data_IF_454841498437
#
_entry.id   IF_454841498437
#
_cell.length_a   1.000
_cell.length_b   1.000
_cell.length_c   1.000
_cell.angle_alpha   90.00
_cell.angle_beta   90.00
_cell.angle_gamma   90.00
#
_symmetry.space_group_name_H-M   'P 1'
#
loop_
_entity.id
_entity.type
_entity.pdbx_description
1 polymer ?
#
# COMPACT_ATOMS: atom_id res chain seq x y z
N UNK A 1 10.55 -33.77 0.30
CA UNK A 1 10.39 -32.45 -0.28
C UNK A 1 9.55 -31.56 0.82
N UNK A 2 10.34 -30.65 1.52
CA UNK A 2 10.05 -29.99 2.34
C UNK A 2 8.90 -28.91 1.79
N UNK A 3 7.36 -28.87 1.63
CA UNK A 3 6.33 -28.40 1.17
C UNK A 3 6.44 -26.63 2.47
N UNK A 4 5.89 -25.41 1.64
CA UNK A 4 5.61 -24.44 2.69
C UNK A 4 4.26 -25.01 3.38
N UNK A 5 4.14 -24.90 4.35
CA UNK A 5 3.32 -25.26 5.45
C UNK A 5 1.88 -24.05 5.50
N UNK A 6 1.03 -24.63 5.24
CA UNK A 6 -0.39 -24.00 5.36
C UNK A 6 -0.24 -22.41 6.29
N UNK A 7 0.52 -22.53 7.24
CA UNK A 7 0.21 -21.31 8.57
C UNK A 7 1.99 -20.73 8.06
N UNK A 8 2.87 -21.02 7.29
CA UNK A 8 4.15 -20.50 6.57
C UNK A 8 3.24 -19.69 5.34
N UNK A 9 2.62 -20.03 4.66
CA UNK A 9 1.98 -19.74 3.88
C UNK A 9 1.72 -17.81 4.02
N UNK A 10 0.94 -18.21 4.86
CA UNK A 10 -0.32 -17.23 5.40
C UNK A 10 1.09 -16.10 6.26
N UNK A 11 1.77 -16.70 6.92
CA UNK A 11 2.45 -15.58 7.92
C UNK A 11 3.61 -14.93 6.38
N UNK A 12 4.13 -15.69 4.98
CA UNK A 12 4.76 -15.19 4.51
C UNK A 12 3.62 -14.25 3.66
N UNK A 13 2.57 -14.35 3.27
CA UNK A 13 1.60 -13.48 3.07
C UNK A 13 1.24 -12.46 3.44
N UNK A 14 1.39 -12.17 4.52
CA UNK A 14 1.30 -11.59 5.50
C UNK A 14 2.59 -10.21 5.08
N UNK A 15 3.91 -10.49 5.16
CA UNK A 15 4.71 -10.20 5.10
C UNK A 15 4.81 -9.69 3.83
N UNK A 16 4.34 -10.06 3.06
CA UNK A 16 4.23 -9.52 1.51
C UNK A 16 3.54 -8.51 1.41
N UNK A 17 2.59 -8.47 2.07
CA UNK A 17 1.28 -7.52 2.22
C UNK A 17 2.05 -6.21 2.75
N UNK A 18 2.90 -6.39 3.89
CA UNK A 18 3.53 -5.51 5.14
C UNK A 18 4.17 -4.80 4.41
N UNK A 19 4.84 -5.35 3.21
CA UNK A 19 5.85 -5.01 2.47
C UNK A 19 5.75 -3.60 1.47
N UNK A 20 4.61 -4.40 0.88
CA UNK A 20 3.62 -3.68 -0.04
C UNK A 20 3.10 -2.50 0.64
N UNK A 21 2.16 -2.77 1.54
CA UNK A 21 1.32 -1.43 2.35
C UNK A 21 1.65 -0.29 3.19
N UNK A 22 1.80 0.49 2.26
CA UNK A 22 2.54 2.17 2.54
C UNK A 22 1.71 2.74 2.79
N UNK A 23 2.07 4.32 2.88
CA UNK A 23 1.65 5.58 2.75
C UNK A 23 0.44 5.61 1.74
N UNK A 24 0.92 5.33 0.40
CA UNK A 24 0.11 5.35 -0.84
C UNK A 24 -0.74 4.86 -0.90
N UNK A 25 -0.20 3.46 -0.48
CA UNK A 25 -1.90 2.38 -0.38
C UNK A 25 -3.02 3.31 0.85
N UNK A 26 -2.76 3.30 1.60
CA UNK A 26 -3.56 4.11 2.46
C UNK A 26 -4.44 5.32 1.82
N UNK A 27 -3.87 6.38 0.73
CA UNK A 27 -4.55 7.26 0.64
C UNK A 27 -5.05 7.55 -1.04
N UNK A 28 -4.86 6.59 -1.99
CA UNK A 28 -5.09 6.65 -3.29
C UNK A 28 -6.22 5.69 -3.04
N UNK A 29 -6.94 4.91 -2.37
CA UNK A 29 -7.79 4.39 -2.88
C UNK A 29 -9.09 5.07 -2.31
N UNK A 30 -9.31 5.83 -0.54
CA UNK A 30 -10.11 7.13 -0.51
C UNK A 30 -9.93 8.17 -1.16
N UNK A 31 -8.75 8.96 -1.74
CA UNK A 31 -9.00 9.61 -2.63
C UNK A 31 -9.89 9.45 -4.31
N UNK A 32 -9.83 8.06 -4.54
CA UNK A 32 -10.09 7.81 -5.76
C UNK A 32 -11.77 7.35 -5.32
N UNK A 33 -11.70 6.71 -4.27
CA UNK A 33 -13.44 6.85 -4.04
C UNK A 33 -14.27 8.36 -3.76
N UNK A 34 -13.71 8.94 -3.27
CA UNK A 34 -13.79 10.83 -3.25
C UNK A 34 -14.11 11.52 -4.49
N UNK A 35 -13.47 11.14 -5.44
CA UNK A 35 -13.23 11.87 -6.55
C UNK A 35 -14.51 11.12 -7.93
N UNK A 36 -14.60 10.11 -7.40
CA UNK A 36 -14.90 8.76 -8.35
C UNK A 36 -16.37 8.96 -8.40
N UNK A 37 -17.21 9.15 -7.04
CA UNK A 37 -18.67 9.13 -6.75
C UNK A 37 -19.39 8.22 -6.89
N UNK A 38 -20.26 7.96 -7.51
CA UNK A 38 -21.90 6.89 -8.01
C UNK A 38 -20.51 5.94 -9.18
N UNK A 39 -19.87 6.63 -9.65
CA UNK A 39 -18.87 5.78 -10.53
C UNK A 39 -17.55 4.99 -10.04
N UNK A 40 -17.65 4.80 -8.80
CA UNK A 40 -16.53 4.49 -7.85
C UNK A 40 -16.51 3.34 -8.17
N UNK A 41 -17.21 1.78 -8.19
CA UNK A 41 -16.89 0.75 -8.62
C UNK A 41 -16.10 0.15 -10.12
N UNK A 42 -16.64 0.83 -10.87
CA UNK A 42 -15.52 0.51 -12.28
C UNK A 42 -14.48 1.88 -12.12
N UNK A 43 -14.59 2.81 -11.14
CA UNK A 43 -12.89 3.00 -10.96
C UNK A 43 -11.76 2.49 -10.22
N UNK A 44 -12.92 1.88 -9.29
CA UNK A 44 -12.04 0.67 -8.00
C UNK A 44 -11.52 -0.57 -9.37
N UNK A 45 -12.30 -1.29 -10.33
CA UNK A 45 -11.75 -2.16 -11.12
C UNK A 45 -10.66 -1.46 -11.66
N UNK A 46 -10.54 -0.33 -11.98
CA UNK A 46 -9.20 0.06 -12.84
C UNK A 46 -8.07 0.36 -11.73
N UNK A 47 -8.25 0.81 -10.79
CA UNK A 47 -7.47 0.47 -9.52
C UNK A 47 -6.95 -1.11 -9.22
N UNK A 48 -7.58 -1.89 -9.04
CA UNK A 48 -7.47 -2.90 -8.55
C UNK A 48 -6.56 -4.20 -9.83
N UNK A 49 -6.83 -3.58 -11.08
CA UNK A 49 -5.68 -4.43 -11.91
C UNK A 49 -4.39 -3.58 -11.89
N UNK A 50 -3.77 -2.29 -11.35
CA UNK A 50 -2.79 -1.28 -11.61
C UNK A 50 -2.02 -1.89 -10.20
N UNK A 51 -2.97 -1.59 -9.10
CA UNK A 51 -1.97 -1.42 -7.76
C UNK A 51 -2.40 -2.92 -6.80
N UNK A 52 -3.11 -3.57 -7.77
CA UNK A 52 -2.62 -5.44 -6.84
C UNK A 52 -2.79 -5.95 -8.03
N UNK A 53 -3.27 -6.37 -9.63
CA UNK A 53 -2.66 -7.67 -10.32
C UNK A 53 -1.18 -6.95 -11.13
N UNK A 54 -1.08 -5.72 -11.67
CA UNK A 54 0.57 -5.74 -11.85
C UNK A 54 1.62 -5.56 -10.92
N UNK A 55 1.65 -5.45 -9.04
CA UNK A 55 2.03 -5.89 -8.52
C UNK A 55 2.25 -7.29 -8.95
N UNK A 56 1.52 -8.50 -8.34
CA UNK A 56 1.36 -9.59 -8.43
C UNK A 56 1.84 -10.31 -9.09
N UNK A 57 1.72 -9.86 -10.82
CA UNK A 57 2.34 -9.81 -12.28
C UNK A 57 3.82 -9.89 -12.10
N UNK A 58 4.12 -8.68 -11.45
CA UNK A 58 5.95 -8.47 -11.26
C UNK A 58 6.72 -9.67 -10.48
N UNK A 59 5.94 -9.79 -9.29
CA UNK A 59 5.85 -10.83 -8.49
C UNK A 59 6.73 -12.03 -8.25
N UNK A 60 5.34 -12.57 -9.77
CA UNK A 60 5.52 -13.44 -10.25
C UNK A 60 6.47 -13.81 -11.50
N UNK A 61 6.41 -12.71 -12.26
CA UNK A 61 7.28 -12.90 -13.31
C UNK A 61 9.15 -12.78 -12.42
N UNK A 62 9.63 -12.49 -11.47
CA UNK A 62 10.55 -12.19 -10.85
C UNK A 62 10.87 -13.70 -10.27
N UNK A 63 10.04 -14.37 -9.57
CA UNK A 63 9.84 -15.85 -9.22
C UNK A 63 10.61 -16.63 -9.79
N UNK A 64 9.82 -16.64 -11.34
CA UNK A 64 10.07 -17.43 -12.34
C UNK A 64 11.31 -17.45 -12.94
N UNK A 65 12.11 -15.85 -13.06
CA UNK A 65 12.78 -15.72 -13.77
C UNK A 65 14.26 -15.81 -12.67
N UNK A 66 14.03 -16.29 -11.25
CA UNK A 66 14.82 -16.48 -10.76
C UNK A 66 15.84 -15.23 -9.87
N UNK A 67 14.93 -14.27 -10.79
CA UNK A 67 15.41 -12.19 -9.96
C UNK A 67 15.33 -11.84 -10.55
N UNK A 68 15.22 -10.24 -10.50
CA UNK A 68 14.54 -9.23 -11.65
C UNK A 68 16.57 -8.77 -12.44
N UNK A 69 17.21 -9.41 -11.84
CA UNK A 69 18.77 -9.15 -12.85
C UNK A 69 18.66 -9.94 -14.35
N UNK A 70 18.19 -11.49 -13.66
CA UNK A 70 17.68 -12.37 -14.37
C UNK A 70 16.80 -12.11 -15.49
N UNK A 71 15.35 -11.68 -14.76
CA UNK A 71 14.25 -11.24 -15.54
C UNK A 71 14.44 -9.90 -16.55
N UNK A 72 15.63 -8.75 -16.45
CA UNK A 72 15.82 -7.74 -17.13
C UNK A 72 16.97 -7.92 -17.84
N UNK A 73 17.81 -8.70 -17.36
CA UNK A 73 19.01 -9.60 -18.37
C UNK A 73 18.54 -9.97 -19.99
N UNK A 74 16.95 -10.23 -19.71
CA UNK A 74 17.07 -11.47 -20.89
C UNK A 74 16.74 -9.86 -22.29
N UNK A 75 16.62 -8.91 -21.96
CA UNK A 75 17.02 -7.72 -22.34
C UNK A 75 18.20 -7.00 -23.32
N UNK A 76 18.70 -6.74 -22.19
CA UNK A 76 20.17 -6.90 -22.34
C UNK A 76 20.96 -6.54 -20.99
N UNK A 77 22.24 -6.77 -20.77
CA UNK A 77 23.04 -7.15 -19.68
C UNK A 77 22.98 -5.25 -18.95
N UNK A 78 22.97 -4.44 -19.73
CA UNK A 78 23.48 -2.74 -19.68
C UNK A 78 22.06 -2.30 -19.18
N UNK A 79 20.66 -3.12 -20.20
CA UNK A 79 19.43 -2.77 -19.60
C UNK A 79 18.94 -2.82 -18.16
N UNK A 80 19.20 -4.41 -17.40
CA UNK A 80 19.16 -4.71 -16.44
C UNK A 80 19.92 -3.89 -15.73
N UNK A 81 21.44 -3.47 -15.64
CA UNK A 81 21.79 -2.65 -14.50
C UNK A 81 20.86 -1.23 -14.94
N UNK A 82 20.85 -0.46 -15.51
CA UNK A 82 20.08 0.83 -15.82
C UNK A 82 18.65 0.73 -15.15
N UNK A 83 18.27 -0.07 -15.61
CA UNK A 83 16.55 -0.12 -14.92
C UNK A 83 16.52 -0.41 -13.60
N UNK A 84 17.32 -1.52 -12.85
CA UNK A 84 17.47 -2.02 -11.58
C UNK A 84 18.01 -0.76 -10.46
N UNK A 85 18.92 0.03 -11.39
CA UNK A 85 19.34 1.33 -10.81
C UNK A 85 18.26 2.31 -10.48
N UNK A 86 17.77 2.61 -11.96
CA UNK A 86 16.36 3.11 -11.90
C UNK A 86 15.28 2.61 -10.83
N UNK A 87 14.68 1.51 -10.71
CA UNK A 87 13.58 1.11 -9.72
C UNK A 87 13.97 1.19 -8.60
N UNK A 88 15.52 0.68 -7.91
CA UNK A 88 15.80 1.64 -6.75
C UNK A 88 15.92 2.48 -6.25
N UNK A 89 16.45 3.76 -7.12
CA UNK A 89 16.54 5.25 -6.95
C UNK A 89 14.59 5.53 -6.78
N UNK A 90 14.01 5.20 -7.80
CA UNK A 90 12.31 5.34 -7.95
C UNK A 90 11.68 5.04 -6.25
N UNK A 91 11.89 3.68 -6.20
CA UNK A 91 11.46 3.64 -4.78
C UNK A 91 12.22 4.13 -3.77
N UNK A 92 13.45 4.14 -3.53
CA UNK A 92 14.15 4.41 -2.66
C UNK A 92 14.43 6.04 -2.57
N UNK A 93 15.44 6.92 -2.53
CA UNK A 93 15.96 8.15 -2.50
C UNK A 93 14.68 9.07 -3.03
N UNK A 94 14.42 8.92 -4.42
CA UNK A 94 13.53 9.33 -5.43
C UNK A 94 12.51 10.14 -5.10
N UNK A 95 11.44 8.97 -4.44
CA UNK A 95 9.95 9.35 -4.91
C UNK A 95 9.34 8.54 -3.38
N UNK A 96 9.26 7.07 -3.02
CA UNK A 96 8.71 6.91 -2.48
C UNK A 96 9.21 6.73 -0.65
N UNK A 97 10.52 6.72 -0.59
CA UNK A 97 10.48 6.97 0.72
C UNK A 97 10.35 8.25 1.34
N UNK A 98 10.42 9.22 0.24
CA UNK A 98 10.53 11.00 0.89
C UNK A 98 8.70 11.23 1.72
N UNK A 99 7.73 10.20 0.50
CA UNK A 99 6.37 10.32 0.41
C UNK A 99 6.03 10.06 1.94
N UNK A 100 6.40 9.03 1.97
CA UNK A 100 6.13 8.67 3.64
C UNK A 100 6.05 9.52 4.84
N UNK A 101 7.57 9.97 4.47
CA UNK A 101 7.73 11.22 5.81
C UNK A 101 6.56 12.35 5.51
N UNK A 102 6.10 12.85 4.32
CA UNK A 102 5.35 14.02 4.06
C UNK A 102 3.52 13.39 4.62
N UNK A 103 3.60 12.06 4.33
CA UNK A 103 2.58 11.90 4.22
C UNK A 103 1.95 11.27 5.90
N UNK A 104 2.61 11.29 6.46
CA UNK A 104 2.69 10.37 7.52
C UNK A 104 2.34 11.80 8.52
N UNK A 105 3.41 13.07 8.14
CA UNK A 105 3.55 14.38 8.70
C UNK A 105 1.83 14.89 8.79
N UNK A 106 1.52 14.79 6.94
CA UNK A 106 0.18 15.81 6.78
C UNK A 106 -1.46 14.96 7.93
N UNK A 107 -0.99 13.38 8.03
CA UNK A 107 -2.01 12.66 9.47
C UNK A 107 -1.86 13.80 11.08
N UNK A 108 -0.75 13.84 11.40
CA UNK A 108 0.05 14.67 12.55
C UNK A 108 -0.65 16.40 12.54
N UNK A 109 -0.63 17.55 11.47
CA UNK A 109 -1.28 18.31 11.18
C UNK A 109 -2.39 18.75 12.06
N UNK A 110 -3.42 17.72 11.99
CA UNK A 110 -4.94 18.50 13.12
C UNK A 110 -4.60 18.44 14.35
N UNK A 111 -3.65 17.55 14.49
CA UNK A 111 -2.76 17.40 15.92
C UNK A 111 -2.20 18.72 16.53
N UNK A 112 -1.14 18.57 15.85
CA UNK A 112 0.16 19.20 16.53
C UNK A 112 0.22 20.76 15.83
N UNK A 113 -0.71 20.61 14.70
CA UNK A 113 -0.43 22.06 13.08
C UNK A 113 0.77 21.84 12.68
N UNK A 114 0.64 22.56 11.54
CA UNK A 114 1.40 22.56 10.36
C UNK A 114 2.39 23.69 10.49
N UNK A 115 3.41 23.40 9.21
CA UNK A 115 4.80 24.45 9.12
C UNK A 115 6.02 23.84 8.84
N UNK A 116 6.77 24.37 7.59
CA UNK A 116 7.93 23.69 7.20
C UNK A 116 8.97 23.56 7.97
N UNK A 117 9.18 24.31 8.92
CA UNK A 117 10.30 24.10 11.22
C UNK A 117 9.89 22.97 11.44
N UNK A 118 8.61 22.71 11.34
CA UNK A 118 8.23 21.29 12.50
C UNK A 118 7.63 19.97 11.24
N UNK A 119 7.31 20.20 10.20
CA UNK A 119 7.54 19.01 8.89
C UNK A 119 9.26 18.52 8.57
N UNK A 120 10.21 19.80 9.12
CA UNK A 120 11.39 18.98 8.56
C UNK A 120 12.06 18.49 9.73
N UNK A 121 11.49 18.88 11.65
CA UNK A 121 11.95 18.54 12.47
C UNK A 121 11.52 16.98 12.71
N UNK A 122 10.06 16.76 11.98
CA UNK A 122 9.12 15.67 12.35
C UNK A 122 10.15 14.79 11.35
N UNK A 123 10.37 15.14 9.90
CA UNK A 123 11.31 14.11 8.78
C UNK A 123 12.49 13.95 9.46
N UNK A 124 12.99 14.41 10.08
CA UNK A 124 14.59 14.19 10.47
C UNK A 124 14.27 12.85 11.80
N UNK A 125 13.05 13.53 12.33
CA UNK A 125 13.19 12.20 13.44
C UNK A 125 12.52 10.95 13.12
N UNK A 126 11.46 11.17 12.06
CA UNK A 126 11.30 9.95 11.12
C UNK A 126 12.45 9.22 10.75
N UNK A 127 13.08 9.93 9.68
CA UNK A 127 14.26 8.82 9.33
C UNK A 127 15.12 8.41 10.27
N UNK A 128 15.62 9.18 11.34
CA UNK A 128 16.21 8.81 12.37
C UNK A 128 15.66 7.45 13.17
N UNK A 129 14.23 7.83 13.33
CA UNK A 129 13.82 6.31 13.82
C UNK A 129 13.53 4.85 12.79
N UNK A 130 13.70 5.41 11.77
CA UNK A 130 13.72 4.15 10.92
C UNK A 130 15.00 3.99 10.31
N UNK A 131 15.89 4.24 10.52
CA UNK A 131 17.61 4.37 10.48
C UNK A 131 17.66 2.99 11.80
N UNK A 132 17.17 3.44 12.90
CA UNK A 132 17.72 2.85 14.02
C UNK A 132 17.40 1.26 14.04
N UNK A 133 15.96 1.29 13.28
CA UNK A 133 15.18 -0.06 13.29
C UNK A 133 15.61 -0.63 11.77
N UNK A 134 15.79 -0.12 10.93
CA UNK A 134 16.91 -0.80 9.35
C UNK A 134 17.63 -1.49 10.16
N UNK A 135 18.79 -1.21 10.82
CA UNK A 135 19.83 -1.76 11.71
C UNK A 135 19.62 -2.73 12.31
N UNK A 136 18.56 -3.20 12.12
CA UNK A 136 17.96 -4.79 12.73
C UNK A 136 17.05 -5.67 11.67
N UNK A 137 17.34 -5.83 10.43
CA UNK A 137 16.14 -6.10 9.01
C UNK A 137 15.94 -7.44 10.01
N UNK A 138 16.26 -8.42 10.52
CA UNK A 138 15.89 -9.86 11.03
C UNK A 138 14.95 -9.49 12.28
N UNK A 139 15.02 -8.55 12.93
CA UNK A 139 13.34 -7.93 13.43
C UNK A 139 12.37 -7.66 13.11
N UNK A 140 13.11 -6.98 12.00
CA UNK A 140 12.16 -6.04 10.91
C UNK A 140 11.00 -6.86 10.66
N UNK A 141 11.30 -7.76 9.72
CA UNK A 141 10.44 -9.07 8.71
C UNK A 141 9.46 -9.87 9.94
N UNK A 142 9.79 -10.00 11.27
CA UNK A 142 8.81 -10.65 12.65
C UNK A 142 8.00 -9.34 12.42
N UNK A 143 7.97 -8.52 12.96
CA UNK A 143 7.26 -6.98 13.66
C UNK A 143 6.15 -6.51 12.49
N UNK A 144 6.60 -6.65 11.05
CA UNK A 144 5.88 -6.53 9.89
C UNK A 144 4.68 -7.46 10.29
N UNK A 145 5.27 -8.36 10.02
CA UNK A 145 3.94 -9.50 9.21
C UNK A 145 2.66 -10.17 10.34
N UNK A 146 4.41 -9.98 11.90
CA UNK A 146 2.91 -10.75 13.01
C UNK A 146 2.25 -9.21 13.99
N UNK A 147 2.66 -7.93 14.12
CA UNK A 147 2.32 -6.82 14.73
C UNK A 147 1.91 -5.88 13.76
N UNK A 148 2.55 -5.29 13.02
CA UNK A 148 2.26 -4.12 12.41
C UNK A 148 1.22 -4.34 11.26
N UNK A 149 1.33 -5.97 10.60
CA UNK A 149 0.42 -5.93 9.64
C UNK A 149 -0.92 -5.88 9.81
N UNK A 150 -1.19 -7.06 11.29
CA UNK A 150 -2.89 -7.31 11.66
C UNK A 150 -3.32 -5.91 12.57
N UNK A 151 -2.52 -4.89 13.30
CA UNK A 151 -2.81 -4.14 13.43
C UNK A 151 -3.24 -3.18 12.85
N UNK A 152 -2.77 -2.58 11.41
CA UNK A 152 -3.10 -1.79 10.93
C UNK A 152 -4.50 -2.42 10.11
N UNK A 153 -4.54 -3.72 9.54
CA UNK A 153 -5.28 -4.27 9.01
C UNK A 153 -7.03 -3.84 9.90
N UNK A 154 -6.81 -4.28 11.51
CA UNK A 154 -7.78 -4.27 12.60
C UNK A 154 -8.15 -2.64 12.55
N UNK A 155 -7.72 -1.49 12.51
CA UNK A 155 -7.45 -0.08 12.64
C UNK A 155 -8.46 0.14 11.54
N UNK A 156 -8.30 -0.19 9.91
CA UNK A 156 -8.90 -0.34 8.95
C UNK A 156 -10.24 -0.62 8.80
N UNK A 157 -10.21 -1.59 9.45
CA UNK A 157 -11.65 -2.54 9.99
C UNK A 157 -12.53 -1.68 10.78
N UNK A 158 -12.06 -0.79 11.98
CA UNK A 158 -12.65 -0.63 13.18
C UNK A 158 -13.27 0.96 12.04
N UNK A 159 -12.43 1.65 11.15
CA UNK A 159 -12.80 2.83 10.53
C UNK A 159 -13.85 2.50 9.30
N UNK A 160 -13.80 1.62 8.77
CA UNK A 160 -15.01 0.89 8.05
C UNK A 160 -16.24 0.50 8.71
N UNK A 161 -16.41 -0.10 9.42
CA UNK A 161 -17.28 -0.18 10.67
C UNK A 161 -17.85 0.86 11.22
N UNK A 162 -17.09 2.11 11.18
CA UNK A 162 -17.93 3.22 12.23
C UNK A 162 -18.37 4.17 10.94
N UNK A 163 -17.66 3.98 9.82
CA UNK A 163 -17.90 4.55 8.50
C UNK A 163 -19.61 4.07 8.03
N UNK A 164 -19.99 2.42 8.32
CA UNK A 164 -20.85 1.43 8.02
C UNK A 164 -22.40 1.79 9.10
N UNK A 165 -21.67 2.17 10.53
CA UNK A 165 -22.97 1.98 11.45
C UNK A 165 -22.81 3.51 11.38
N UNK A 166 -22.42 4.34 10.97
CA UNK A 166 -22.98 5.96 11.18
C UNK A 166 -22.37 6.35 10.01
N UNK A 167 -23.13 6.34 8.29
CA UNK A 167 -22.60 6.75 7.70
C UNK A 167 -23.22 8.34 7.56
N UNK A 168 -21.49 8.88 6.58
CA UNK A 168 -22.17 10.40 6.83
C UNK A 168 -22.97 10.91 5.54
N UNK A 169 -22.93 10.46 4.77
CA UNK A 169 -23.54 10.46 3.39
C UNK A 169 -24.91 9.14 3.47
N UNK A 170 -25.73 9.16 2.83
CA UNK A 170 -26.59 8.16 2.49
C UNK A 170 -26.29 7.53 0.76
N UNK A 171 -25.74 8.32 0.15
CA UNK A 171 -25.23 8.27 -1.37
C UNK A 171 -24.07 9.03 -1.21
N UNK A 172 -23.21 8.15 -2.67
CA UNK A 172 -22.19 8.80 -3.32
C UNK A 172 -22.33 9.70 -4.02
N UNK A 173 -21.23 10.81 -3.77
CA UNK A 173 -21.16 11.64 -4.53
C UNK A 173 -21.50 11.80 -5.87
N UNK A 174 -21.77 13.43 -7.02
CA UNK A 174 -21.23 12.87 -8.35
C UNK A 174 -20.16 12.78 -8.51
N UNK A 175 -19.80 12.20 -9.69
CA UNK A 175 -17.97 11.88 -10.07
C UNK A 175 -17.37 13.15 -10.50
N UNK A 176 -16.41 13.50 -10.46
CA UNK A 176 -15.66 14.33 -11.06
C UNK A 176 -15.65 14.28 -12.64
N UNK A 177 -15.69 15.36 -13.34
CA UNK A 177 -15.51 15.43 -14.87
C UNK A 177 -14.56 14.08 -15.54
N UNK A 178 -14.06 13.67 -14.67
CA UNK A 178 -12.75 12.81 -15.63
C UNK A 178 -13.30 11.38 -14.86
N UNK A 179 -13.59 10.84 -14.04
CA UNK A 179 -14.07 9.79 -13.62
C UNK A 179 -15.84 9.37 -13.73
N UNK A 180 -16.32 10.60 -14.61
CA UNK A 180 -17.65 10.71 -15.16
C UNK A 180 -17.56 9.74 -16.95
N UNK A 181 -15.85 10.35 -17.43
CA UNK A 181 -16.36 10.14 -18.91
C UNK A 181 -15.01 8.68 -19.13
N UNK A 182 -14.15 8.36 -18.19
CA UNK A 182 -13.97 6.91 -18.16
C UNK A 182 -13.17 6.55 -16.84
N UNK A 183 -13.91 6.23 -15.74
CA UNK A 183 -13.88 5.81 -15.06
C UNK A 183 -13.01 5.01 -14.70
N UNK A 184 -12.87 3.69 -14.99
CA UNK A 184 -11.85 2.14 -15.14
C UNK A 184 -10.41 2.90 -15.87
N UNK A 185 -10.37 3.71 -16.55
CA UNK A 185 -8.92 4.23 -17.10
C UNK A 185 -8.53 4.99 -15.75
N UNK A 186 -9.18 5.86 -15.58
CA UNK A 186 -8.56 7.29 -14.43
C UNK A 186 -8.29 6.10 -13.45
N UNK A 187 -8.99 4.99 -12.59
CA UNK A 187 -8.79 4.31 -12.25
C UNK A 187 -7.03 3.39 -12.26
N UNK A 188 -6.95 2.67 -13.16
CA UNK A 188 -5.81 2.58 -13.90
C UNK A 188 -4.20 3.18 -13.57
N UNK A 189 -4.32 4.99 -14.18
CA UNK A 189 -3.67 5.94 -14.04
C UNK A 189 -3.47 6.07 -12.68
N UNK A 190 -4.25 5.87 -11.88
CA UNK A 190 -4.41 6.64 -10.37
C UNK A 190 -3.42 5.43 -9.45
N UNK A 191 -3.90 3.78 -9.81
CA UNK A 191 -3.21 2.61 -8.66
C UNK A 191 -1.97 2.72 -9.56
N UNK A 192 -1.55 3.32 -10.19
CA UNK A 192 0.11 3.25 -10.66
C UNK A 192 0.66 4.03 -9.77
N UNK A 193 0.18 5.41 -9.21
CA UNK A 193 0.97 5.99 -8.45
C UNK A 193 0.98 5.50 -7.16
N UNK A 194 0.44 4.27 -6.86
CA UNK A 194 0.72 3.91 -5.89
C UNK A 194 2.17 3.09 -5.51
N UNK A 195 2.96 2.72 -6.99
CA UNK A 195 4.52 2.62 -7.14
C UNK A 195 4.60 1.18 -6.83
N UNK A 196 3.40 0.25 -6.77
CA UNK A 196 3.78 -1.40 -6.31
C UNK A 196 3.97 -2.29 -7.28
N UNK A 197 4.06 -1.67 -8.65
CA UNK A 197 4.33 -2.41 -9.54
C UNK A 197 6.08 -2.43 -9.61
N UNK A 198 6.53 -1.31 -8.97
CA UNK A 198 8.18 -1.35 -9.11
C UNK A 198 8.45 -1.87 -7.94
N UNK A 199 7.83 -2.16 -6.91
CA UNK A 199 7.84 -2.75 -5.48
C UNK A 199 8.15 -4.42 -6.06
N UNK A 200 7.06 -4.21 -6.19
CA UNK A 200 6.83 -6.25 -6.67
C UNK A 200 8.10 -6.62 -7.56
N UNK A 201 8.97 -5.97 -8.03
CA UNK A 201 9.79 -6.55 -9.07
C UNK A 201 11.08 -6.68 -8.24
N UNK A 202 10.97 -6.23 -6.84
CA UNK A 202 12.33 -6.21 -5.79
C UNK A 202 11.81 -7.49 -4.97
N UNK A 203 10.48 -7.27 -4.33
CA UNK A 203 9.90 -7.89 -3.52
C UNK A 203 9.56 -9.43 -3.77
N UNK A 204 9.35 -9.84 -5.03
CA UNK A 204 9.32 -11.14 -5.39
C UNK A 204 10.68 -11.74 -4.95
N UNK A 205 12.21 -11.07 -5.19
CA UNK A 205 13.43 -11.21 -5.06
C UNK A 205 13.75 -12.06 -3.70
N UNK A 206 12.69 -11.06 -2.93
CA UNK A 206 12.96 -11.32 -1.25
C UNK A 206 12.07 -11.84 -0.33
N UNK A 207 10.87 -11.88 -0.95
CA UNK A 207 9.86 -13.54 -0.74
C UNK A 207 10.74 -14.83 -0.80
N UNK A 208 11.07 -14.94 -2.40
CA UNK A 208 11.54 -16.26 -2.55
C UNK A 208 12.75 -16.52 -1.42
N UNK A 209 13.89 -15.52 -0.60
CA UNK A 209 14.58 -15.84 0.42
C UNK A 209 14.03 -15.81 1.55
N UNK A 210 13.28 -15.09 1.84
CA UNK A 210 12.22 -15.69 3.28
C UNK A 210 11.81 -17.24 3.37
N UNK A 211 11.36 -17.88 1.97
CA UNK A 211 11.07 -18.98 1.81
C UNK A 211 11.90 -19.94 2.07
N UNK A 212 13.01 -19.56 1.46
CA UNK A 212 14.38 -20.46 1.45
C UNK A 212 14.51 -20.49 3.04
N UNK A 213 14.53 -18.97 3.50
CA UNK A 213 15.02 -19.52 5.43
C UNK A 213 14.59 -20.23 6.08
N UNK A 214 13.00 -20.52 5.11
CA UNK A 214 12.39 -21.29 6.11
C UNK A 214 12.27 -23.22 6.07
N UNK A 215 13.65 -23.49 4.98
CA UNK A 215 14.06 -24.38 4.92
C UNK A 215 13.69 -25.20 3.59
N UNK A 216 12.60 -24.46 2.97
CA UNK A 216 12.26 -24.69 1.61
C UNK A 216 13.44 -24.79 0.26
N UNK A 217 14.28 -26.09 0.33
CA UNK A 217 15.34 -25.21 -0.82
C UNK A 217 14.94 -25.58 -2.41
N UNK A 218 14.24 -26.52 -3.11
CA UNK A 218 13.70 -26.96 -3.70
C UNK A 218 13.27 -25.50 -5.17
N UNK A 219 14.18 -25.03 -6.13
CA UNK A 219 14.00 -23.93 -6.73
C UNK A 219 12.09 -23.87 -7.27
N UNK A 220 11.77 -24.96 -7.62
CA UNK A 220 9.74 -24.58 -8.18
C UNK A 220 9.18 -24.97 -6.95
N UNK A 221 9.53 -25.29 -5.96
CA UNK A 221 8.61 -25.45 -4.58
C UNK A 221 8.74 -23.87 -3.69
N UNK A 222 9.93 -23.25 -3.96
CA UNK A 222 10.27 -21.89 -3.69
C UNK A 222 9.13 -20.85 -4.75
N UNK A 223 9.58 -21.29 -6.27
CA UNK A 223 8.90 -20.09 -6.52
C UNK A 223 7.09 -20.56 -6.76
N UNK A 224 6.66 -21.72 -6.55
CA UNK A 224 5.20 -22.17 -6.25
C UNK A 224 4.69 -21.00 -4.62
N UNK A 225 5.29 -21.07 -3.73
CA UNK A 225 5.37 -20.54 -2.63
C UNK A 225 5.31 -18.73 -2.44
N UNK A 226 6.27 -18.51 -3.45
CA UNK A 226 6.45 -17.22 -3.69
C UNK A 226 4.90 -16.75 -4.37
N UNK A 227 4.66 -17.00 -5.16
CA UNK A 227 3.49 -17.24 -6.22
C UNK A 227 2.14 -17.45 -5.25
N UNK A 228 2.22 -18.19 -4.57
CA UNK A 228 0.96 -18.44 -3.42
C UNK A 228 0.80 -16.96 -2.59
N UNK A 229 1.98 -16.73 -2.27
CA UNK A 229 1.60 -15.59 -1.46
C UNK A 229 1.95 -14.44 -2.03
N UNK A 230 2.02 -14.02 -3.24
CA UNK A 230 1.72 -12.71 -3.69
C UNK A 230 0.29 -13.35 -3.93
N UNK A 231 -0.45 -14.29 -4.67
CA UNK A 231 -2.13 -14.10 -4.99
C UNK A 231 -2.80 -13.57 -3.02
N UNK A 232 -2.22 -14.16 -2.17
CA UNK A 232 -3.00 -14.35 -1.02
C UNK A 232 -2.78 -12.55 -0.60
N UNK A 233 -1.64 -11.91 -0.32
CA UNK A 233 -1.57 -10.16 -0.46
C UNK A 233 -2.57 -9.72 -1.38
N UNK A 234 -2.73 -10.54 -2.64
CA UNK A 234 -3.44 -9.60 -3.64
C UNK A 234 -4.63 -9.60 -3.43
N UNK A 235 -5.34 -10.65 -2.90
CA UNK A 235 -6.52 -10.78 -2.21
C UNK A 235 -7.14 -10.06 -0.59
N UNK A 236 -6.05 -10.06 0.42
CA UNK A 236 -5.67 -8.57 1.13
C UNK A 236 -5.95 -7.57 1.05
N UNK A 237 -5.22 -6.92 -0.52
CA UNK A 237 -4.87 -5.76 -0.80
C UNK A 237 -6.58 -5.37 -1.75
N UNK A 238 -6.92 -6.24 -2.18
CA UNK A 238 -8.51 -6.06 -2.65
C UNK A 238 -9.31 -5.77 -1.83
N UNK A 239 -9.25 -6.42 -0.96
CA UNK A 239 -10.63 -6.02 0.49
C UNK A 239 -10.64 -5.19 0.79
N UNK A 240 -8.73 -4.15 1.51
CA UNK A 240 -8.72 -3.46 1.98
C UNK A 240 -8.79 -2.15 0.97
N UNK A 241 -8.26 -2.06 0.31
CA UNK A 241 -8.95 -1.39 -0.97
C UNK A 241 -10.02 -0.87 -1.49
N UNK A 242 -10.95 -2.30 -1.80
CA UNK A 242 -12.36 -2.07 -1.81
C UNK A 242 -12.94 -1.17 -0.32
N UNK A 243 -12.91 -1.48 1.15
CA UNK A 243 -12.94 -0.86 2.14
C UNK A 243 -12.65 0.43 1.99
N UNK A 244 -11.37 0.99 1.80
CA UNK A 244 -10.79 2.44 2.12
C UNK A 244 -11.38 2.90 0.96
N UNK A 245 -11.82 2.46 -0.50
CA UNK A 245 -12.45 3.01 -1.73
C UNK A 245 -13.68 3.73 -1.30
N UNK A 246 -14.43 2.64 -0.58
CA UNK A 246 -15.57 2.56 0.26
C UNK A 246 -16.21 4.11 0.84
N UNK A 247 -15.32 3.78 1.65
CA UNK A 247 -14.46 4.73 2.94
C UNK A 247 -14.62 6.37 2.24
N UNK A 248 -14.13 6.36 1.11
CA UNK A 248 -13.30 7.82 0.33
C UNK A 248 -15.06 8.26 -0.16
N UNK A 249 -15.63 7.67 -1.12
CA UNK A 249 -17.07 7.39 -1.72
C UNK A 249 -17.84 8.36 -0.76
N UNK A 250 -18.06 7.70 0.68
CA UNK A 250 -18.90 8.64 1.55
C UNK A 250 -18.42 9.87 1.79
N UNK A 251 -16.90 9.93 2.45
CA UNK A 251 -16.54 10.81 2.31
C UNK A 251 -16.34 11.89 1.81
N UNK A 252 -16.29 11.79 0.38
CA UNK A 252 -16.19 12.91 -0.75
C UNK A 252 -17.64 13.22 -0.80
N UNK A 253 -18.90 12.67 -0.54
CA UNK A 253 -19.98 12.99 -0.50
C UNK A 253 -20.21 13.99 0.39
N UNK A 254 -19.67 13.68 1.75
CA UNK A 254 -20.02 14.17 2.83
C UNK A 254 -19.49 16.02 3.04
N UNK A 255 -17.93 15.61 2.57
CA UNK A 255 -17.10 16.61 2.33
C UNK A 255 -16.71 17.15 0.79
N UNK A 256 -17.69 17.39 0.10
CA UNK A 256 -17.03 17.65 -1.67
C UNK A 256 -15.82 19.01 -1.40
N UNK A 257 -15.15 18.57 -2.13
CA UNK A 257 -13.28 19.56 -2.19
C UNK A 257 -11.87 19.16 -1.67
N UNK A 258 -12.33 18.20 -1.00
CA UNK A 258 -11.29 17.50 -0.21
C UNK A 258 -10.48 16.86 -1.98
N UNK A 259 -8.95 17.91 -1.55
CA UNK A 259 -7.79 17.88 -2.49
C UNK A 259 -6.54 16.55 -2.98
N UNK A 260 -6.66 15.90 -1.08
CA UNK A 260 -6.35 14.36 -1.35
C UNK A 260 -6.55 13.47 0.20
N UNK A 261 -6.39 12.58 -0.71
CA UNK A 261 -6.85 11.23 0.26
C UNK A 261 -6.48 11.36 1.69
N UNK A 262 -5.16 11.81 1.85
CA UNK A 262 -5.39 12.45 3.36
C UNK A 262 -6.22 13.39 4.18
N UNK A 263 -6.17 13.83 3.45
CA UNK A 263 -7.55 14.99 4.41
C UNK A 263 -8.69 14.26 4.32
N UNK A 264 -9.17 13.46 2.93
CA UNK A 264 -10.63 12.79 3.28
C UNK A 264 -10.57 12.17 4.10
N UNK A 265 -9.47 11.33 4.84
CA UNK A 265 -9.49 10.55 5.66
C UNK A 265 -9.21 11.16 6.80
N UNK A 266 -9.19 12.24 7.00
CA UNK A 266 -8.73 13.19 8.50
C UNK A 266 -10.04 13.40 8.47
N UNK A 267 -10.63 13.80 7.62
CA UNK A 267 -12.37 14.80 8.00
C UNK A 267 -13.15 13.44 8.49
N UNK A 268 -13.16 12.67 7.73
CA UNK A 268 -13.52 11.40 8.16
C UNK A 268 -13.90 10.41 9.61
N UNK A 269 -12.69 10.45 9.94
CA UNK A 269 -12.15 9.95 10.96
C UNK A 269 -12.12 11.11 12.31
N UNK A 270 -12.49 12.26 11.79
CA UNK A 270 -12.56 13.15 12.99
C UNK A 270 -14.23 13.33 12.80
N UNK A 271 -15.25 13.18 11.83
CA UNK A 271 -16.23 13.10 12.20
C UNK A 271 -17.19 11.83 12.88
N UNK A 272 -16.47 10.88 12.62
CA UNK A 272 -17.03 9.56 13.57
C UNK A 272 -16.22 9.45 14.79
N UNK A 273 -15.63 9.54 14.90
CA UNK A 273 -14.70 9.31 16.21
C UNK A 273 -13.93 10.63 16.80
N UNK A 274 -14.02 12.03 16.61
CA UNK A 274 -13.70 12.91 16.88
C UNK A 274 -12.31 13.08 17.25
N UNK A 275 -11.59 13.18 18.19
CA UNK A 275 -10.16 13.32 18.56
C UNK A 275 -9.86 12.15 18.71
N UNK A 276 -10.11 11.26 18.57
CA UNK A 276 -9.81 9.53 18.95
C UNK A 276 -10.05 9.20 17.35
N UNK A 277 -10.17 9.77 16.66
CA UNK A 277 -10.17 8.99 15.63
C UNK A 277 -9.05 9.69 14.79
N UNK A 278 -8.55 11.11 15.17
CA UNK A 278 -7.07 11.57 14.18
C UNK A 278 -6.49 10.81 15.09
N UNK A 279 -6.42 10.92 16.34
CA UNK A 279 -5.07 9.72 16.69
C UNK A 279 -4.93 8.20 16.05
N UNK A 280 -6.13 7.88 15.83
CA UNK A 280 -6.25 6.46 15.37
C UNK A 280 -5.50 6.36 14.40
N UNK A 281 -5.99 7.53 13.48
CA UNK A 281 -5.65 7.81 11.83
C UNK A 281 -3.53 7.96 11.81
N UNK A 282 -3.61 9.20 12.81
CA UNK A 282 -2.32 9.15 12.76
C UNK A 282 -1.01 8.11 13.73
N UNK A 283 -1.94 7.13 13.94
CA UNK A 283 -1.19 6.27 14.44
C UNK A 283 -1.35 4.86 13.52
N UNK A 284 -1.88 5.03 11.94
CA UNK A 284 -1.98 3.97 11.10
C UNK A 284 -0.30 4.78 10.52
N UNK A 285 -0.50 5.83 10.56
CA UNK A 285 0.44 6.42 9.86
C UNK A 285 2.06 6.54 9.71
N UNK A 286 1.40 6.41 11.01
CA UNK A 286 2.89 6.28 11.63
C UNK A 286 3.85 4.95 11.86
#
# INVERSE_FOLDING_TARGET
MQKLSGKSLLLVGFTLFSMFFGAGNLIFPPHLGAQAGTSLWPAFAGLAVSAVGLPIAGVTAVARAGGLDRLAGRVHPVFAMVFTILVYLSIGPGLAIPRTASTSFQMLVPLMGGGAGLQLAYSVLFFAAAFLVALRPEKLTNWLGRILCPSLILLIVVLFAGCLAHPLAAYYGAPSAEYAALPTVQGILYGYQTMDTLAGLNFGAVIALNIQALGVTEPREVERGTIRAGFLAAGLFAVVYAMLTHIGGIAGAAFPGCETGAETLTLLASSLFGRVGQVLLAAIFI
#
